data_IF_034916055088
#
_entry.id   IF_034916055088
#
_cell.length_a   1.000
_cell.length_b   1.000
_cell.length_c   1.000
_cell.angle_alpha   90.00
_cell.angle_beta   90.00
_cell.angle_gamma   90.00
#
_symmetry.space_group_name_H-M   'P 1'
#
loop_
_entity.id
_entity.type
_entity.pdbx_description
1 polymer ?
#
# COMPACT_ATOMS: atom_id res chain seq x y z
N UNK A 1 -4.12 -16.83 4.29
CA UNK A 1 -4.59 -17.36 2.35
C UNK A 1 -3.74 -16.03 1.56
N UNK A 2 -3.56 -16.70 0.66
CA UNK A 2 -2.92 -15.84 -0.60
C UNK A 2 -4.41 -15.43 -1.45
N UNK A 3 -4.16 -14.53 -2.56
CA UNK A 3 -5.20 -14.37 -2.85
C UNK A 3 -4.82 -14.70 -4.44
N UNK A 4 -5.88 -15.26 -5.60
CA UNK A 4 -5.49 -15.77 -6.56
C UNK A 4 -5.00 -14.43 -7.44
N UNK A 5 -3.88 -13.94 -7.40
CA UNK A 5 -3.46 -12.95 -8.40
C UNK A 5 -3.36 -13.29 -9.67
N UNK A 6 -2.67 -11.93 -10.35
CA UNK A 6 -2.13 -12.19 -12.14
C UNK A 6 -0.97 -11.91 -11.95
N UNK A 7 0.13 -12.36 -12.59
CA UNK A 7 1.21 -12.10 -12.83
C UNK A 7 2.05 -10.84 -13.59
N UNK A 8 2.93 -10.32 -13.38
CA UNK A 8 3.02 -8.90 -14.05
C UNK A 8 4.10 -9.28 -15.23
N UNK A 9 4.37 -8.72 -16.06
CA UNK A 9 5.23 -8.77 -16.80
C UNK A 9 6.62 -9.29 -16.78
N UNK A 10 6.75 -9.74 -15.50
CA UNK A 10 8.45 -10.21 -15.38
C UNK A 10 8.11 -11.56 -14.52
N UNK A 11 6.47 -11.71 -14.49
CA UNK A 11 6.01 -13.49 -13.90
C UNK A 11 5.90 -13.29 -12.68
N UNK A 12 6.36 -12.16 -11.93
CA UNK A 12 5.95 -11.77 -10.78
C UNK A 12 4.29 -11.90 -10.40
N UNK A 13 4.02 -12.98 -9.35
CA UNK A 13 2.70 -12.91 -9.04
C UNK A 13 2.30 -11.89 -7.58
N UNK A 14 1.37 -10.76 -8.24
CA UNK A 14 0.42 -9.53 -7.60
C UNK A 14 -0.66 -10.19 -6.86
N UNK A 15 -0.30 -10.48 -5.36
CA UNK A 15 -1.11 -11.23 -5.01
C UNK A 15 -1.67 -10.51 -3.50
N UNK A 16 -2.56 -10.74 -2.67
CA UNK A 16 -2.83 -9.84 -1.13
C UNK A 16 -2.70 -11.47 -0.11
N UNK A 17 -2.51 -10.91 0.89
CA UNK A 17 -1.84 -11.77 1.80
C UNK A 17 -3.14 -11.59 2.91
N UNK A 18 -3.89 -12.51 3.35
CA UNK A 18 -4.83 -12.38 4.05
C UNK A 18 -4.38 -13.49 5.57
N UNK A 19 -4.59 -12.96 6.58
CA UNK A 19 -4.42 -13.33 7.77
C UNK A 19 -5.74 -14.76 8.41
N UNK A 20 -5.79 -15.72 9.24
CA UNK A 20 -6.48 -16.46 9.43
C UNK A 20 -7.95 -15.89 9.80
N UNK A 21 -7.94 -13.84 10.52
CA UNK A 21 -8.85 -13.69 10.41
C UNK A 21 -9.58 -13.30 9.85
N UNK A 22 -9.00 -13.45 8.19
CA UNK A 22 -9.55 -13.29 6.88
C UNK A 22 -8.66 -11.34 6.50
N UNK A 23 -8.52 -10.88 7.70
CA UNK A 23 -7.45 -9.49 7.53
C UNK A 23 -6.23 -9.65 6.69
N UNK A 24 -6.51 -8.57 5.56
CA UNK A 24 -5.50 -8.13 4.56
C UNK A 24 -4.13 -7.45 5.28
N UNK A 25 -3.14 -8.15 5.31
CA UNK A 25 -1.95 -7.67 5.84
C UNK A 25 -1.03 -6.50 4.76
N UNK A 26 -1.88 -6.17 3.53
CA UNK A 26 -1.83 -5.12 3.17
C UNK A 26 -2.01 -3.80 3.30
N UNK A 27 -3.62 -3.86 3.92
CA UNK A 27 -4.40 -2.91 4.66
C UNK A 27 -3.68 -2.48 5.57
N UNK A 28 -2.82 -3.57 6.55
CA UNK A 28 -2.55 -3.15 8.23
C UNK A 28 -1.12 -2.32 7.48
N UNK A 29 -0.34 -2.82 6.61
CA UNK A 29 0.63 -2.07 6.13
C UNK A 29 0.91 -0.63 5.71
N UNK A 30 -0.61 -0.30 5.07
CA UNK A 30 -0.78 1.09 4.60
C UNK A 30 -1.46 1.61 5.79
N UNK A 31 -2.20 1.13 6.54
CA UNK A 31 -2.80 1.78 7.96
C UNK A 31 -1.44 2.16 9.24
N UNK A 32 -0.30 1.69 9.17
CA UNK A 32 0.49 1.78 10.29
C UNK A 32 1.53 2.59 9.42
N UNK A 33 1.31 3.17 8.24
CA UNK A 33 2.13 3.63 7.40
C UNK A 33 3.45 2.80 6.75
N UNK A 34 3.75 2.18 6.77
CA UNK A 34 4.86 1.36 6.24
C UNK A 34 4.70 0.92 4.89
N UNK A 35 3.61 1.66 4.32
CA UNK A 35 3.10 1.46 2.74
C UNK A 35 2.52 2.34 2.29
N UNK A 36 2.56 2.62 0.91
CA UNK A 36 0.80 4.01 0.42
C UNK A 36 0.50 3.49 -0.70
N UNK A 37 -0.72 3.65 -0.66
CA UNK A 37 -1.87 3.27 -1.88
C UNK A 37 -1.61 3.58 -3.01
N UNK A 38 -1.06 2.27 -3.80
CA UNK A 38 -1.23 2.79 -5.25
C UNK A 38 -2.11 2.93 -6.14
N UNK A 39 -2.95 4.20 -6.00
CA UNK A 39 -4.01 4.39 -6.93
C UNK A 39 -4.04 4.25 -8.43
N UNK A 40 -2.46 4.25 -9.24
CA UNK A 40 -2.42 3.33 -10.48
C UNK A 40 -3.36 2.25 -10.51
N UNK A 41 -2.71 1.21 -9.78
CA UNK A 41 -3.30 -0.20 -9.96
C UNK A 41 -4.16 -0.85 -8.56
N UNK A 42 -4.65 0.11 -7.86
CA UNK A 42 -6.07 -0.12 -7.40
C UNK A 42 -7.08 1.19 -6.93
N UNK A 43 -8.18 0.88 -7.00
CA UNK A 43 -9.38 1.62 -7.34
C UNK A 43 -10.05 1.61 -5.49
N UNK A 44 -9.33 0.50 -4.89
CA UNK A 44 -10.18 0.34 -3.47
C UNK A 44 -9.88 1.35 -2.39
N UNK A 45 -11.10 2.11 -2.23
CA UNK A 45 -10.95 3.24 -1.50
C UNK A 45 -10.60 3.38 0.07
N UNK A 46 -10.94 1.73 0.35
CA UNK A 46 -10.61 1.51 1.97
C UNK A 46 -8.87 1.91 2.33
N UNK A 47 -7.97 1.68 1.05
CA UNK A 47 -6.54 1.79 1.26
C UNK A 47 -6.51 3.27 1.46
N UNK A 48 -7.17 4.21 0.62
CA UNK A 48 -7.15 5.92 0.79
C UNK A 48 -7.63 6.06 2.20
N UNK A 49 -9.22 5.66 2.61
CA UNK A 49 -9.24 5.75 4.28
C UNK A 49 -7.73 5.65 5.13
N UNK A 50 -7.40 4.61 5.07
CA UNK A 50 -6.49 3.71 5.65
C UNK A 50 -4.86 4.53 5.91
N UNK A 51 -4.55 5.04 4.70
CA UNK A 51 -3.42 5.83 4.23
C UNK A 51 -3.82 7.22 4.77
N UNK A 52 -4.72 7.92 4.79
CA UNK A 52 -5.22 9.40 5.30
C UNK A 52 -5.47 9.11 6.78
N UNK A 53 -5.83 8.30 7.41
CA UNK A 53 -5.33 7.76 9.00
C UNK A 53 -4.00 7.65 9.35
N UNK A 54 -3.25 7.42 8.82
CA UNK A 54 -1.97 7.14 8.73
C UNK A 54 -1.05 8.83 9.00
N UNK A 55 -1.54 9.22 7.67
CA UNK A 55 -0.91 10.60 7.42
C UNK A 55 -1.46 11.75 8.51
N UNK A 56 -2.76 11.51 9.28
CA UNK A 56 -3.33 12.23 10.49
C UNK A 56 -2.48 11.85 11.53
N UNK A 57 -2.20 10.85 11.72
CA UNK A 57 -1.51 10.47 12.64
C UNK A 57 0.31 10.45 12.67
N UNK A 58 0.49 10.62 11.75
CA UNK A 58 1.71 10.66 11.30
C UNK A 58 2.94 9.34 12.06
N UNK A 59 2.20 8.67 11.32
CA UNK A 59 2.32 7.11 11.50
C UNK A 59 3.56 6.56 10.59
N UNK A 60 4.52 5.58 11.08
CA UNK A 60 5.62 5.45 10.30
C UNK A 60 6.21 6.34 9.71
N UNK A 61 6.64 5.98 8.07
CA UNK A 61 7.09 6.87 6.90
C UNK A 61 6.34 7.95 6.83
N UNK A 62 5.07 8.48 7.62
CA UNK A 62 4.39 9.95 7.44
C UNK A 62 4.69 10.44 8.63
N UNK A 63 5.57 10.04 9.49
CA UNK A 63 6.11 11.11 10.34
C UNK A 63 7.50 11.68 9.83
N UNK A 64 8.10 11.43 8.94
CA UNK A 64 8.79 12.54 7.61
C UNK A 64 8.29 13.30 6.72
N UNK A 65 8.32 14.71 7.55
CA UNK A 65 7.97 15.52 6.54
C UNK A 65 8.34 15.74 5.19
N UNK A 66 9.23 15.22 4.38
CA UNK A 66 10.37 15.37 3.22
C UNK A 66 9.67 13.94 2.71
N UNK A 67 8.75 12.85 2.70
CA UNK A 67 8.48 11.74 2.10
C UNK A 67 7.87 11.67 0.77
N UNK A 68 8.36 11.49 -0.35
CA UNK A 68 7.92 11.64 -1.56
C UNK A 68 8.16 10.36 -1.92
N UNK A 69 6.75 9.99 -2.53
CA UNK A 69 5.69 9.08 -3.43
C UNK A 69 6.75 8.48 -4.66
N UNK A 70 6.48 7.08 -4.13
CA UNK A 70 7.88 5.96 -5.15
C UNK A 70 7.30 6.56 -6.66
N UNK A 71 6.47 7.17 -6.81
CA UNK A 71 5.96 6.98 -8.17
C UNK A 71 6.40 8.49 -8.96
N UNK A 72 6.35 9.08 -7.75
CA UNK A 72 7.03 10.94 -8.13
C UNK A 72 8.33 10.66 -8.27
N UNK A 73 9.40 9.93 -7.48
CA UNK A 73 10.34 9.65 -7.74
C UNK A 73 10.92 9.00 -8.84
N UNK A 74 10.70 8.35 -8.96
CA UNK A 74 10.30 7.38 -10.32
C UNK A 74 9.87 8.67 -11.69
N UNK A 75 9.19 9.18 -11.86
CA UNK A 75 9.13 9.89 -12.80
C UNK A 75 9.96 11.01 -12.98
N UNK A 76 10.68 11.66 -11.96
CA UNK A 76 11.84 12.38 -12.11
C UNK A 76 13.29 12.21 -12.25
N UNK A 77 13.40 10.62 -12.96
CA UNK A 77 14.49 10.19 -13.26
C UNK A 77 14.13 9.52 -14.66
#
# INVERSE_FOLDING_TARGET
MVSKGKKDRWGRLIAVLYNEQGKSLNKAIVENGLGMHFKRFSSDMSYDKLEAKARRKKTGMWSDPNIIEPWTYRKKR
#
